data_IF_705254121670
#
_entry.id   IF_705254121670
#
_cell.length_a   1.000
_cell.length_b   1.000
_cell.length_c   1.000
_cell.angle_alpha   90.00
_cell.angle_beta   90.00
_cell.angle_gamma   90.00
#
_symmetry.space_group_name_H-M   'P 1'
#
loop_
_entity.id
_entity.type
_entity.pdbx_description
1 polymer ?
#
# COMPACT_ATOMS: atom_id res chain seq x y z
N UNK A 1 -13.35 1.79 8.02
CA UNK A 1 -12.58 1.49 9.59
C UNK A 1 -11.17 0.94 9.21
N UNK A 2 -10.78 0.85 7.80
CA UNK A 2 -9.27 -0.33 8.16
C UNK A 2 -7.78 -0.18 8.87
N UNK A 3 -7.91 1.30 8.92
CA UNK A 3 -6.88 1.06 10.22
C UNK A 3 -7.17 0.69 11.30
N UNK A 4 -8.10 0.50 11.99
CA UNK A 4 -9.02 0.24 12.96
C UNK A 4 -8.79 -1.72 13.05
N UNK A 5 -8.63 -2.03 11.69
CA UNK A 5 -8.54 -3.41 11.58
C UNK A 5 -6.86 -3.74 11.65
N UNK A 6 -6.21 -3.09 10.71
CA UNK A 6 -5.14 -3.36 10.38
C UNK A 6 -4.04 -3.41 11.75
N UNK A 7 -4.25 -2.84 12.68
CA UNK A 7 -3.77 -2.09 14.03
C UNK A 7 -3.52 -3.05 14.72
N UNK A 8 -4.72 -4.17 14.60
CA UNK A 8 -5.10 -5.52 15.16
C UNK A 8 -3.76 -6.72 14.76
N UNK A 9 -3.42 -6.28 13.49
CA UNK A 9 -1.89 -7.09 13.39
C UNK A 9 -0.29 -7.07 13.92
N UNK A 10 -0.80 -5.68 15.06
CA UNK A 10 0.09 -5.39 15.78
C UNK A 10 0.80 -4.17 16.31
N UNK A 11 1.01 -3.52 14.88
CA UNK A 11 1.17 -1.98 14.94
C UNK A 11 0.01 -0.76 15.47
N UNK A 12 0.29 -0.84 17.26
CA UNK A 12 -0.70 0.14 17.63
C UNK A 12 -0.37 1.73 17.76
N UNK A 13 0.54 2.09 16.66
CA UNK A 13 1.25 3.38 16.67
C UNK A 13 0.01 4.38 16.92
N UNK A 14 -0.72 5.57 17.30
CA UNK A 14 -2.26 6.21 17.36
C UNK A 14 -2.09 7.05 16.62
N UNK A 15 -0.77 7.28 15.74
CA UNK A 15 -1.08 8.02 14.52
C UNK A 15 -2.10 7.95 13.52
N UNK A 16 -2.47 6.42 13.43
CA UNK A 16 -3.03 5.92 12.64
C UNK A 16 -4.78 5.85 13.17
N UNK A 17 -4.80 6.59 14.32
CA UNK A 17 -6.27 6.10 15.16
C UNK A 17 -6.77 7.41 15.77
N UNK A 18 -5.34 7.73 16.42
CA UNK A 18 -6.50 9.00 17.11
C UNK A 18 -5.97 10.80 16.33
N UNK A 19 -6.32 11.62 16.38
CA UNK A 19 -6.27 12.32 15.77
C UNK A 19 -5.70 13.72 16.20
N UNK A 20 -5.76 13.58 17.47
CA UNK A 20 -4.48 14.46 18.00
C UNK A 20 -2.93 14.08 18.23
N UNK A 21 -2.92 12.75 18.25
CA UNK A 21 -1.81 12.25 18.01
C UNK A 21 -1.33 12.00 16.02
N UNK A 22 -2.61 12.49 15.42
CA UNK A 22 -1.92 12.19 14.01
C UNK A 22 -1.69 14.01 13.66
N UNK A 23 -2.25 14.63 14.44
CA UNK A 23 -2.08 16.37 14.26
C UNK A 23 -0.98 16.45 15.00
N UNK A 24 -0.59 16.02 15.89
CA UNK A 24 1.18 16.14 16.77
C UNK A 24 2.14 15.65 15.33
N UNK A 25 1.89 14.67 14.96
CA UNK A 25 2.75 13.88 13.67
C UNK A 25 2.41 14.92 12.52
N UNK A 26 1.61 15.81 12.57
CA UNK A 26 1.83 16.83 11.17
C UNK A 26 1.23 16.57 10.40
N UNK A 27 -0.19 15.62 10.70
CA UNK A 27 -1.13 15.09 9.57
C UNK A 27 -2.53 16.19 9.72
N UNK A 28 -3.51 16.28 9.30
CA UNK A 28 -4.88 16.69 9.36
C UNK A 28 -5.71 15.74 10.14
N UNK A 29 -4.84 14.66 9.65
CA UNK A 29 -6.21 13.43 10.22
C UNK A 29 -5.67 12.38 10.11
N UNK A 30 -6.41 11.19 10.79
CA UNK A 30 -5.40 9.46 10.71
C UNK A 30 -4.74 9.01 9.59
N UNK A 31 -3.77 8.71 9.33
CA UNK A 31 -3.63 7.91 8.13
C UNK A 31 -3.80 6.40 8.34
N UNK A 32 -3.40 5.78 6.96
CA UNK A 32 -3.37 4.48 6.90
C UNK A 32 -1.71 3.91 7.15
N UNK A 33 -1.66 2.67 7.76
CA UNK A 33 -0.28 2.37 7.58
C UNK A 33 0.51 2.46 6.63
N UNK A 34 1.67 2.41 6.42
CA UNK A 34 1.91 2.27 5.36
C UNK A 34 2.35 0.71 4.83
N UNK A 35 2.37 -0.09 5.39
CA UNK A 35 2.23 -1.60 5.57
C UNK A 35 0.72 -2.10 4.65
N UNK A 36 -0.16 -1.27 5.65
CA UNK A 36 -1.51 -1.57 5.31
C UNK A 36 -1.67 -1.58 3.45
N UNK A 37 -1.31 -0.34 3.34
CA UNK A 37 -1.51 0.50 1.87
C UNK A 37 -0.41 -0.96 1.27
N UNK A 38 0.63 -1.17 1.56
CA UNK A 38 1.66 -2.06 0.81
C UNK A 38 1.03 -3.46 0.60
N UNK A 39 0.36 -4.16 1.47
CA UNK A 39 -0.77 -5.19 1.12
C UNK A 39 -1.81 -5.35 0.61
N UNK A 40 -2.77 -3.93 0.27
CA UNK A 40 -3.25 -3.43 -0.61
C UNK A 40 -2.42 -3.72 -1.95
N UNK A 41 -1.35 -3.40 -2.71
CA UNK A 41 -0.59 -3.55 -3.60
C UNK A 41 -0.29 -4.72 -3.89
N UNK A 42 0.16 -5.30 -2.84
CA UNK A 42 0.52 -6.83 -2.94
C UNK A 42 -0.83 -7.83 -3.77
N UNK A 43 -1.79 -7.70 -2.76
CA UNK A 43 -3.07 -8.25 -3.06
C UNK A 43 -3.59 -7.89 -4.58
N UNK A 44 -3.60 -6.78 -4.75
CA UNK A 44 -4.13 -6.36 -6.11
C UNK A 44 -3.20 -6.90 -7.32
N UNK A 45 -1.91 -6.87 -7.60
CA UNK A 45 -0.71 -7.50 -8.01
C UNK A 45 -0.65 -8.92 -8.69
N UNK A 46 -1.63 -9.74 -6.92
CA UNK A 46 -1.00 -10.80 -7.29
C UNK A 46 -2.75 -10.98 -7.65
N UNK A 47 -3.82 -10.91 -7.64
CA UNK A 47 -5.12 -10.91 -8.40
C UNK A 47 -4.80 -10.72 -9.81
N UNK A 48 -4.07 -9.55 -10.39
CA UNK A 48 -4.24 -9.34 -11.66
C UNK A 48 -3.14 -9.73 -12.54
N UNK A 49 -1.82 -9.96 -11.83
CA UNK A 49 -0.87 -10.80 -12.89
C UNK A 49 -0.80 -12.46 -12.12
N UNK A 50 -1.14 -12.74 -11.29
CA UNK A 50 -1.22 -14.46 -11.02
C UNK A 50 -2.33 -15.00 -10.60
N UNK A 51 -3.18 -14.53 -10.84
CA UNK A 51 -5.01 -15.27 -10.72
C UNK A 51 -4.95 -15.17 -9.25
N UNK A 52 -4.75 -14.24 -8.56
CA UNK A 52 -4.84 -14.57 -7.11
C UNK A 52 -4.03 -15.62 -6.57
N UNK A 53 -2.80 -16.89 -7.09
CA UNK A 53 -2.37 -17.70 -6.73
C UNK A 53 -1.24 -16.71 -5.55
N UNK A 54 -1.43 -16.71 -4.30
CA UNK A 54 -0.01 -16.38 -3.66
C UNK A 54 0.86 -17.28 -3.46
N UNK A 55 1.45 -18.26 -4.06
CA UNK A 55 2.37 -19.45 -4.10
C UNK A 55 3.42 -18.86 -5.32
N UNK A 56 3.03 -17.65 -6.11
CA UNK A 56 3.56 -17.47 -7.25
C UNK A 56 4.05 -16.16 -6.72
N UNK A 57 4.00 -15.76 -5.71
CA UNK A 57 4.75 -14.29 -5.01
C UNK A 57 5.80 -14.46 -5.31
N UNK A 58 6.88 -14.12 -5.29
CA UNK A 58 8.36 -14.07 -4.92
C UNK A 58 9.00 -12.52 -4.40
N UNK A 59 8.84 -11.49 -4.76
CA UNK A 59 9.44 -10.34 -4.16
C UNK A 59 8.14 -8.74 -4.32
N UNK A 60 8.52 -8.33 -3.90
CA UNK A 60 7.59 -7.13 -3.80
C UNK A 60 8.68 -5.80 -3.08
N UNK A 61 8.83 -4.87 -3.89
CA UNK A 61 9.79 -3.47 -3.33
C UNK A 61 9.06 -2.06 -3.16
N UNK A 62 8.62 -1.77 -2.74
CA UNK A 62 7.83 -0.05 -2.70
C UNK A 62 9.07 0.84 -1.98
N UNK A 63 8.52 2.31 -2.35
CA UNK A 63 8.94 3.13 -1.43
C UNK A 63 7.46 4.11 -1.20
N UNK A 64 7.21 4.07 0.20
CA UNK A 64 6.53 5.36 0.46
C UNK A 64 6.28 6.38 0.10
N UNK A 65 5.77 7.14 -0.01
CA UNK A 65 5.99 8.48 -1.30
C UNK A 65 5.43 9.44 -0.05
N UNK A 66 4.06 9.28 -0.19
CA UNK A 66 3.15 10.32 0.37
C UNK A 66 1.92 9.15 1.26
N UNK A 67 1.44 9.73 2.50
CA UNK A 67 0.07 9.16 2.73
C UNK A 67 -0.88 8.69 2.06
N UNK A 68 -1.92 7.46 2.97
CA UNK A 68 -2.96 7.03 2.70
C UNK A 68 -3.77 7.91 3.92
N UNK A 69 -4.97 8.26 3.04
CA UNK A 69 -5.70 8.99 4.42
C UNK A 69 -6.87 8.14 4.15
N UNK A 70 -7.84 7.64 5.58
CA UNK A 70 -9.01 6.60 5.28
C UNK A 70 -10.01 6.78 4.70
N UNK A 71 -10.49 5.83 3.69
CA UNK A 71 -11.65 5.69 2.92
C UNK A 71 -11.13 6.31 1.48
N UNK A 72 -9.54 6.80 1.06
CA UNK A 72 -9.37 6.70 -0.05
C UNK A 72 -9.32 5.85 -0.97
N UNK A 73 -9.60 5.70 -1.85
CA UNK A 73 -9.13 4.46 -3.09
C UNK A 73 -7.66 4.09 -3.61
N UNK A 74 -7.00 3.39 -3.15
CA UNK A 74 -5.75 2.88 -3.88
C UNK A 74 -6.14 2.61 -5.37
N UNK A 75 -5.40 2.77 -6.42
CA UNK A 75 -5.47 2.23 -7.75
C UNK A 75 -3.79 1.97 -8.27
N UNK A 76 -3.57 1.14 -9.11
CA UNK A 76 -2.06 0.26 -9.34
C UNK A 76 -2.20 0.68 -10.82
N UNK A 77 -1.08 1.57 -11.07
CA UNK A 77 -0.44 1.10 -12.54
C UNK A 77 0.66 0.60 -12.20
N UNK A 78 0.80 -0.47 -13.34
CA UNK A 78 1.85 -1.56 -13.33
C UNK A 78 2.23 -1.35 -14.90
N UNK A 79 3.73 -1.70 -15.48
CA UNK A 79 4.40 -2.27 -16.46
C UNK A 79 5.29 -3.02 -16.23
N UNK A 80 5.40 -4.07 -17.44
CA UNK A 80 6.21 -4.92 -17.65
C UNK A 80 7.64 -4.40 -17.64
N UNK A 81 8.93 -4.91 -17.47
CA UNK A 81 9.99 -4.88 -17.49
C UNK A 81 11.01 -5.70 -17.55
N UNK A 82 10.22 -6.99 -17.45
CA UNK A 82 10.92 -8.53 -18.03
C UNK A 82 9.89 -9.35 -17.34
N UNK A 83 10.17 -10.72 -17.95
CA UNK A 83 9.12 -11.87 -18.16
C UNK A 83 8.32 -11.79 -16.73
N UNK A 84 8.81 -11.74 -15.68
CA UNK A 84 7.84 -12.25 -14.72
C UNK A 84 7.97 -11.09 -13.87
N UNK A 85 8.39 -9.55 -14.24
CA UNK A 85 8.59 -8.64 -13.13
C UNK A 85 7.68 -6.94 -13.91
N UNK A 86 7.12 -6.83 -13.03
CA UNK A 86 6.26 -5.83 -13.19
C UNK A 86 7.12 -4.91 -12.40
N UNK A 87 7.15 -2.86 -12.96
CA UNK A 87 7.51 -2.02 -11.99
C UNK A 87 5.61 -1.82 -12.01
N UNK A 88 5.78 -0.71 -10.91
CA UNK A 88 4.21 -0.20 -10.44
C UNK A 88 4.41 1.30 -9.78
N UNK A 89 3.19 1.78 -9.58
CA UNK A 89 3.19 2.79 -8.58
C UNK A 89 1.47 2.68 -7.98
N UNK A 90 1.59 3.10 -6.51
CA UNK A 90 -0.02 2.86 -6.56
C UNK A 90 -0.37 4.58 -5.93
N UNK A 91 -1.68 4.78 -6.69
CA UNK A 91 -1.90 6.13 -6.95
C UNK A 91 -3.24 6.58 -5.79
N UNK A 92 -3.78 7.78 -5.20
CA UNK A 92 -4.72 8.31 -4.84
C UNK A 92 -4.97 8.87 -5.66
N UNK A 93 -6.32 9.26 -6.45
CA UNK A 93 -6.24 10.28 -7.36
C UNK A 93 -4.92 10.65 -8.58
N UNK A 94 -4.64 12.19 -8.16
CA UNK A 94 -3.69 12.05 -9.01
C UNK A 94 -2.28 11.96 -8.23
N UNK A 95 -2.26 11.67 -6.77
CA UNK A 95 -1.15 11.41 -6.16
C UNK A 95 -0.42 10.28 -6.16
N UNK A 96 0.90 10.10 -6.33
CA UNK A 96 1.53 8.76 -6.17
C UNK A 96 2.01 8.82 -4.98
N UNK A 97 1.35 6.85 -3.65
CA UNK A 97 1.53 7.57 -2.38
C UNK A 97 2.70 6.08 -2.67
N UNK A 98 2.69 5.13 -3.71
CA UNK A 98 3.59 4.39 -3.70
C UNK A 98 4.61 4.71 -4.74
N UNK A 99 5.44 4.90 -5.14
CA UNK A 99 6.80 4.68 -6.09
C UNK A 99 7.63 3.83 -5.98
N UNK A 100 8.65 4.16 -6.78
CA UNK A 100 10.04 2.87 -7.31
C UNK A 100 9.40 1.78 -6.93
N UNK A 101 8.66 1.28 -7.76
CA UNK A 101 8.27 0.19 -6.55
C UNK A 101 8.09 -1.10 -7.73
N UNK A 102 8.48 -2.39 -7.32
CA UNK A 102 8.55 -3.30 -8.61
C UNK A 102 7.13 -4.64 -7.83
N UNK A 103 7.03 -5.82 -8.48
CA UNK A 103 6.62 -7.15 -8.32
C UNK A 103 7.54 -7.95 -8.94
N UNK A 104 8.03 -9.27 -8.32
CA UNK A 104 8.39 -10.21 -8.77
C UNK A 104 7.90 -11.47 -8.88
N UNK A 105 7.28 -12.11 -9.48
CA UNK A 105 6.50 -13.78 -9.78
C UNK A 105 7.46 -14.82 -10.15
N UNK A 106 6.50 -15.47 -10.69
CA UNK A 106 6.74 -17.05 -10.71
C UNK A 106 5.91 -17.67 -11.60
#
# INVERSE_FOLDING_TARGET
>A
NQAHVYRLSGDYNPLHIDPESASFGGFDEPILHGLCTFGHCAHLLLEGLCGGDASRFRRIKVRFSAPVFLGETLQIEAWADGENRFQFEGRVDERTVVSNAYFEFE
#
